data_IF_541832144287
#
_entry.id   IF_541832144287
#
_cell.length_a   1.000
_cell.length_b   1.000
_cell.length_c   1.000
_cell.angle_alpha   90.00
_cell.angle_beta   90.00
_cell.angle_gamma   90.00
#
_symmetry.space_group_name_H-M   'P 1'
#
loop_
_entity.id
_entity.type
_entity.pdbx_description
1 polymer ?
#
# COMPACT_ATOMS: atom_id res chain seq x y z
N UNK A 1 -23.11 9.92 16.86
CA UNK A 1 -23.60 8.48 15.87
C UNK A 1 -23.39 8.35 15.10
N UNK A 2 -23.32 7.00 15.39
CA UNK A 2 -23.01 5.76 14.95
C UNK A 2 -23.37 5.43 13.94
N UNK A 3 -22.49 5.24 12.45
CA UNK A 3 -23.76 5.20 11.23
C UNK A 3 -23.94 3.69 11.26
N UNK A 4 -25.71 3.67 11.09
CA UNK A 4 -26.28 1.95 11.41
C UNK A 4 -24.96 1.21 10.66
N UNK A 5 -24.44 -0.05 11.20
CA UNK A 5 -23.90 -1.09 10.67
C UNK A 5 -24.52 -1.80 10.16
N UNK A 6 -25.49 -2.16 9.05
CA UNK A 6 -25.88 -2.50 8.41
C UNK A 6 -26.56 -2.52 6.75
N UNK A 7 -25.87 -1.17 6.35
CA UNK A 7 -25.57 -1.30 4.88
C UNK A 7 -24.60 -1.68 4.65
N UNK A 8 -24.06 -3.02 4.34
CA UNK A 8 -22.66 -3.89 3.75
C UNK A 8 -23.40 -3.32 2.38
N UNK A 9 -22.49 -2.25 1.48
CA UNK A 9 -22.72 -1.18 0.50
C UNK A 9 -21.70 -2.69 -0.71
N UNK A 10 -22.94 -2.94 -1.35
CA UNK A 10 -22.48 -4.14 -2.46
C UNK A 10 -21.35 -3.27 -3.40
N UNK A 11 -21.56 -2.14 -3.46
CA UNK A 11 -20.43 -1.62 -4.39
C UNK A 11 -19.13 -1.66 -4.23
N UNK A 12 -18.53 -1.24 -2.86
CA UNK A 12 -17.21 -1.65 -2.51
C UNK A 12 -16.68 -2.98 -2.81
N UNK A 13 -17.62 -3.58 -2.44
CA UNK A 13 -17.33 -5.87 -2.57
C UNK A 13 -17.11 -5.91 -3.73
N UNK A 14 -18.57 -5.53 -5.05
CA UNK A 14 -18.07 -5.69 -6.07
C UNK A 14 -16.98 -5.35 -7.09
N UNK A 15 -16.71 -4.13 -6.69
CA UNK A 15 -15.45 -3.63 -6.99
C UNK A 15 -14.08 -4.56 -7.34
N UNK A 16 -14.49 -5.08 -5.54
CA UNK A 16 -13.04 -5.66 -5.33
C UNK A 16 -12.59 -7.20 -6.04
N UNK A 17 -14.37 -7.75 -6.09
CA UNK A 17 -14.42 -8.50 -7.02
C UNK A 17 -13.87 -8.77 -8.58
N UNK A 18 -14.87 -7.82 -8.71
CA UNK A 18 -14.62 -7.31 -10.39
C UNK A 18 -12.85 -7.57 -10.80
N UNK A 19 -12.03 -6.56 -9.69
CA UNK A 19 -11.07 -6.79 -10.01
C UNK A 19 -9.52 -7.76 -9.91
N UNK A 20 -10.64 -8.46 -8.71
CA UNK A 20 -10.08 -9.94 -8.72
C UNK A 20 -10.23 -11.09 -9.56
N UNK A 21 -11.93 -10.68 -10.26
CA UNK A 21 -11.54 -11.44 -11.20
C UNK A 21 -11.04 -11.08 -12.79
N UNK A 22 -11.67 -9.88 -12.98
CA UNK A 22 -10.37 -8.85 -14.02
C UNK A 22 -8.79 -9.51 -14.06
N UNK A 23 -8.76 -9.58 -13.07
CA UNK A 23 -7.09 -10.04 -12.70
C UNK A 23 -6.85 -11.55 -13.40
N UNK A 24 -7.32 -12.48 -12.55
CA UNK A 24 -7.72 -13.81 -13.02
C UNK A 24 -7.69 -13.62 -13.97
N UNK A 25 -8.89 -13.70 -14.86
CA UNK A 25 -9.15 -13.57 -16.00
C UNK A 25 -7.67 -13.83 -17.25
N UNK A 26 -6.92 -11.97 -17.05
CA UNK A 26 -6.34 -12.04 -17.76
C UNK A 26 -4.67 -12.78 -17.59
N UNK A 27 -4.68 -13.02 -16.58
CA UNK A 27 -3.61 -14.02 -15.98
C UNK A 27 -3.73 -15.28 -16.55
N UNK A 28 -4.69 -15.74 -16.54
CA UNK A 28 -5.39 -16.93 -17.57
C UNK A 28 -5.28 -16.90 -19.05
N UNK A 29 -4.91 -16.03 -19.49
CA UNK A 29 -4.66 -15.61 -20.58
C UNK A 29 -3.35 -16.85 -21.50
N UNK A 30 -4.06 -17.30 -22.34
CA UNK A 30 -2.29 -17.54 -23.22
C UNK A 30 -1.53 -16.83 -23.50
N UNK A 31 -0.37 -17.12 -23.17
CA UNK A 31 0.87 -15.55 -23.50
C UNK A 31 2.27 -16.74 -23.62
N UNK A 32 3.25 -15.88 -24.39
CA UNK A 32 4.83 -16.39 -24.62
C UNK A 32 5.60 -17.35 -23.32
N UNK A 33 5.24 -16.58 -22.16
CA UNK A 33 5.60 -16.80 -21.41
C UNK A 33 4.38 -17.36 -20.03
N UNK A 34 3.98 -18.40 -19.30
CA UNK A 34 3.21 -18.83 -17.84
C UNK A 34 3.29 -17.53 -17.28
N UNK A 35 2.11 -16.97 -16.61
CA UNK A 35 2.51 -15.84 -15.25
C UNK A 35 2.76 -16.80 -14.91
N UNK A 36 2.83 -16.12 -13.38
CA UNK A 36 3.71 -16.98 -12.34
C UNK A 36 2.04 -16.55 -11.25
N UNK A 37 2.36 -18.17 -10.81
CA UNK A 37 1.06 -18.28 -9.87
C UNK A 37 1.62 -17.45 -8.23
N UNK A 38 2.60 -17.22 -7.87
CA UNK A 38 2.51 -16.63 -6.70
C UNK A 38 2.13 -14.62 -6.95
N UNK A 39 2.33 -14.22 -8.15
CA UNK A 39 1.41 -13.63 -8.55
C UNK A 39 -0.29 -12.79 -8.36
N UNK A 40 -0.78 -14.33 -8.99
CA UNK A 40 -1.84 -14.18 -8.88
C UNK A 40 -2.50 -14.36 -7.11
N UNK A 41 -1.57 -15.52 -6.71
CA UNK A 41 -1.84 -15.55 -5.35
C UNK A 41 -1.91 -14.30 -4.21
N UNK A 42 -0.53 -13.64 -4.61
CA UNK A 42 -0.77 -12.19 -3.88
C UNK A 42 -1.68 -11.32 -4.21
N UNK A 43 -1.91 -11.67 -5.42
CA UNK A 43 -2.98 -10.14 -5.66
C UNK A 43 -4.65 -10.19 -5.25
N UNK A 44 -5.03 -11.97 -5.32
CA UNK A 44 -5.92 -12.45 -5.15
C UNK A 44 -5.89 -12.04 -3.31
N UNK A 45 -4.98 -12.73 -2.51
CA UNK A 45 -5.24 -12.32 -1.25
C UNK A 45 -4.76 -10.98 -0.72
N UNK A 46 -4.23 -9.44 -1.28
CA UNK A 46 -4.32 -8.40 -1.97
C UNK A 46 -6.45 -8.09 -1.57
N UNK A 47 -6.92 -8.77 -2.42
CA UNK A 47 -8.18 -8.50 -2.99
C UNK A 47 -9.20 -9.37 -1.61
N UNK A 48 -8.73 -10.43 -1.43
CA UNK A 48 -9.46 -10.54 0.11
C UNK A 48 -9.30 -9.95 1.14
N UNK A 49 -8.33 -9.65 1.46
CA UNK A 49 -7.83 -8.48 2.37
C UNK A 49 -8.21 -7.19 2.49
N UNK A 50 -8.50 -6.49 1.09
CA UNK A 50 -9.98 -5.40 0.95
C UNK A 50 -11.06 -5.53 1.34
N UNK A 51 -11.56 -7.25 0.68
CA UNK A 51 -12.95 -7.45 0.72
C UNK A 51 -13.55 -8.10 2.34
N UNK A 52 -12.37 -8.24 2.99
CA UNK A 52 -12.64 -8.61 4.74
C UNK A 52 -12.62 -7.29 5.42
N UNK A 53 -11.69 -5.98 5.22
CA UNK A 53 -11.53 -5.00 5.45
C UNK A 53 -13.07 -4.20 5.58
N UNK A 54 -13.80 -4.27 4.34
CA UNK A 54 -14.87 -3.86 3.95
C UNK A 54 -16.14 -4.47 4.32
N UNK A 55 -16.01 -5.59 4.27
CA UNK A 55 -17.69 -7.03 4.51
C UNK A 55 -17.62 -7.32 5.79
N UNK A 56 -16.31 -7.43 6.61
CA UNK A 56 -16.56 -7.74 8.11
C UNK A 56 -16.58 -6.65 9.01
N UNK A 57 -17.92 -6.67 9.48
CA UNK A 57 -17.72 -5.75 11.12
C UNK A 57 -16.80 -5.99 11.81
N UNK A 58 -15.36 -5.38 11.78
CA UNK A 58 -14.08 -5.59 12.27
C UNK A 58 -14.44 -5.16 13.60
N UNK A 59 -15.62 -5.72 14.76
CA UNK A 59 -15.83 -4.81 16.10
C UNK A 59 -16.25 -3.63 15.79
N UNK A 60 -16.34 -2.98 16.71
CA UNK A 60 -16.66 -1.70 16.79
C UNK A 60 -15.87 -0.86 17.31
N UNK A 61 -16.09 0.71 17.19
CA UNK A 61 -15.37 2.17 17.86
C UNK A 61 -14.13 1.97 16.84
N UNK A 62 -12.81 2.56 17.41
CA UNK A 62 -11.95 3.45 17.47
C UNK A 62 -10.79 1.96 16.76
N UNK A 63 -10.58 0.80 17.69
CA UNK A 63 -9.94 -0.49 17.10
C UNK A 63 -10.15 -0.91 15.84
N UNK A 64 -11.52 -0.73 15.72
CA UNK A 64 -11.99 -1.32 14.54
C UNK A 64 -11.54 -0.82 13.25
N UNK A 65 -11.71 -0.04 13.83
CA UNK A 65 -11.24 1.42 12.31
C UNK A 65 -9.99 1.08 12.32
N UNK A 66 -8.89 0.90 13.21
CA UNK A 66 -7.70 1.11 13.70
C UNK A 66 -6.86 -0.35 12.28
N UNK A 67 -8.47 -1.44 12.87
CA UNK A 67 -7.44 -2.86 11.72
C UNK A 67 -8.36 -2.66 10.61
N UNK A 68 -9.31 -2.08 10.02
CA UNK A 68 -9.68 -1.55 9.36
C UNK A 68 -8.36 -0.35 8.51
N UNK A 69 -7.96 -0.10 9.01
CA UNK A 69 -7.08 1.26 8.60
C UNK A 69 -5.32 0.18 7.83
N UNK A 70 -5.34 -0.76 8.72
CA UNK A 70 -4.10 -1.45 8.49
C UNK A 70 -4.35 -2.13 7.38
N UNK A 71 -5.59 -3.36 7.02
CA UNK A 71 -5.74 -3.65 5.90
C UNK A 71 -6.02 -2.87 4.89
N UNK A 72 -6.48 -2.29 4.70
CA UNK A 72 -6.80 -0.65 3.28
C UNK A 72 -5.50 -0.40 3.26
N UNK A 73 -4.66 -0.03 4.04
CA UNK A 73 -3.38 1.01 4.06
C UNK A 73 -2.00 0.31 3.90
N UNK A 74 -2.09 -0.61 4.15
CA UNK A 74 -0.93 -1.34 4.46
C UNK A 74 -0.70 -2.95 3.80
N UNK A 75 -1.38 -3.20 4.45
CA UNK A 75 -1.09 -5.58 3.94
C UNK A 75 -1.94 -5.59 2.94
N UNK A 76 -3.22 -5.12 1.86
CA UNK A 76 -3.47 -5.50 1.18
C UNK A 76 -2.83 -4.38 0.06
N UNK A 77 -2.20 -3.62 0.30
CA UNK A 77 -1.46 -2.90 -1.03
C UNK A 77 -0.26 -3.61 -0.93
N UNK A 78 0.74 -4.06 -0.51
CA UNK A 78 1.80 -4.54 -0.33
C UNK A 78 1.32 -5.89 -1.20
N UNK A 79 0.34 -6.75 -0.62
CA UNK A 79 -0.02 -7.84 -1.34
C UNK A 79 -0.75 -7.73 -2.83
N UNK A 80 -1.41 -6.73 -3.05
CA UNK A 80 -1.73 -6.36 -4.61
C UNK A 80 -0.74 -6.24 -5.49
N UNK A 81 0.36 -5.16 -4.84
CA UNK A 81 1.65 -4.87 -5.93
C UNK A 81 2.83 -6.03 -6.07
N UNK A 82 2.62 -6.56 -4.82
CA UNK A 82 3.11 -8.10 -5.86
C UNK A 82 3.08 -8.60 -6.62
N UNK A 83 1.67 -8.58 -7.15
CA UNK A 83 0.76 -9.31 -8.01
C UNK A 83 1.40 -8.83 -9.50
N UNK A 84 1.85 -7.53 -9.76
CA UNK A 84 2.44 -7.08 -10.64
C UNK A 84 1.51 -6.86 -11.78
N UNK A 85 0.29 -5.86 -11.11
CA UNK A 85 -0.87 -5.36 -11.96
C UNK A 85 -0.71 -4.67 -13.04
N UNK A 86 0.25 -3.40 -13.43
CA UNK A 86 0.57 -3.04 -14.38
C UNK A 86 1.62 -3.83 -15.45
N UNK A 87 2.70 -4.79 -14.79
CA UNK A 87 3.38 -5.45 -16.14
C UNK A 87 1.74 -6.38 -16.94
N UNK A 88 1.01 -6.45 -15.97
CA UNK A 88 0.07 -7.93 -16.63
C UNK A 88 -0.64 -7.37 -17.50
N UNK A 89 -1.34 -6.02 -17.22
CA UNK A 89 -1.98 -5.20 -18.38
C UNK A 89 -0.95 -4.84 -19.26
N UNK A 90 0.41 -4.48 -19.68
CA UNK A 90 1.49 -4.10 -20.23
C UNK A 90 1.55 -5.21 -20.99
N UNK A 91 1.75 -6.54 -20.61
CA UNK A 91 1.45 -7.72 -21.51
C UNK A 91 0.47 -8.31 -22.00
N UNK A 92 -0.59 -7.79 -21.97
CA UNK A 92 -2.17 -8.10 -22.29
C UNK A 92 -2.54 -7.31 -23.54
N UNK A 93 -1.49 -5.91 -23.35
CA UNK A 93 -2.16 -5.18 -24.61
C UNK A 93 -1.59 -5.22 -26.11
N UNK A 94 -1.93 -5.08 -26.95
CA UNK A 94 -1.38 -4.80 -28.66
C UNK A 94 -0.44 -4.17 -28.37
N UNK A 95 0.89 -4.00 -28.98
CA UNK A 95 2.46 -2.75 -28.54
C UNK A 95 1.98 -1.78 -29.32
N UNK A 96 1.55 -1.14 -29.99
CA UNK A 96 0.62 -0.07 -29.63
C UNK A 96 0.55 0.96 -28.52
N UNK A 97 -0.58 -0.11 -27.59
CA UNK A 97 -1.04 0.82 -26.56
C UNK A 97 -0.28 0.08 -25.60
N UNK A 98 0.24 -0.99 -25.27
CA UNK A 98 1.29 -0.80 -24.54
C UNK A 98 2.63 0.39 -24.42
N UNK A 99 2.91 0.87 -25.49
CA UNK A 99 4.08 1.78 -25.51
C UNK A 99 3.02 2.86 -25.33
N UNK A 100 1.66 3.03 -25.43
CA UNK A 100 0.98 4.42 -25.01
C UNK A 100 0.89 4.36 -23.42
N UNK A 101 0.63 3.46 -22.95
CA UNK A 101 0.71 3.20 -21.09
C UNK A 101 1.67 3.63 -20.89
N UNK A 102 3.10 3.01 -21.36
CA UNK A 102 4.75 3.01 -20.82
C UNK A 102 4.35 4.72 -21.08
N UNK A 103 4.11 5.49 -21.88
CA UNK A 103 4.84 6.39 -22.30
C UNK A 103 3.82 7.69 -20.97
N UNK A 104 2.97 6.71 -20.71
CA UNK A 104 1.94 8.10 -19.42
C UNK A 104 2.99 7.28 -18.30
N UNK A 105 3.30 6.24 -17.97
CA UNK A 105 4.42 6.24 -16.61
C UNK A 105 5.23 6.90 -16.55
N UNK A 106 5.93 7.18 -17.94
CA UNK A 106 7.03 8.06 -17.69
C UNK A 106 6.74 9.76 -17.66
N UNK A 107 5.35 10.22 -17.38
CA UNK A 107 5.19 11.61 -17.26
C UNK A 107 5.49 11.84 -16.48
N UNK A 108 5.80 13.04 -15.87
CA UNK A 108 6.36 14.05 -14.05
C UNK A 108 5.67 13.71 -13.41
N UNK A 109 4.48 14.18 -13.46
CA UNK A 109 3.22 13.52 -12.37
C UNK A 109 3.43 12.26 -11.40
N UNK A 110 3.74 11.04 -12.93
CA UNK A 110 3.50 9.77 -12.26
C UNK A 110 4.89 9.54 -11.77
N UNK A 111 6.00 10.73 -11.96
CA UNK A 111 7.38 10.29 -11.74
C UNK A 111 7.45 10.91 -10.25
N UNK A 112 6.42 12.04 -10.31
CA UNK A 112 6.94 12.61 -8.72
C UNK A 112 6.69 11.97 -8.16
N UNK A 113 5.05 11.69 -8.00
CA UNK A 113 4.09 10.49 -6.71
C UNK A 113 4.67 9.54 -6.71
N UNK A 114 5.08 8.71 -7.71
CA UNK A 114 6.29 7.37 -7.46
C UNK A 114 7.29 7.62 -6.92
N UNK A 115 7.92 9.05 -6.67
CA UNK A 115 8.78 8.64 -6.17
C UNK A 115 9.06 8.36 -4.29
N UNK A 116 9.73 7.78 -3.71
CA UNK A 116 9.37 6.84 -2.18
C UNK A 116 9.68 7.91 -1.35
N UNK A 117 9.71 9.21 -1.26
CA UNK A 117 9.87 10.00 -0.24
C UNK A 117 8.64 10.67 -0.80
N UNK A 118 7.63 11.20 -1.66
CA UNK A 118 6.48 11.68 -1.96
C UNK A 118 5.23 10.50 -1.46
N UNK A 119 5.31 9.53 -2.01
CA UNK A 119 4.62 7.89 -1.14
C UNK A 119 5.11 8.15 0.10
N UNK A 120 5.74 7.85 0.91
CA UNK A 120 5.55 8.06 1.83
C UNK A 120 5.08 9.31 3.14
N UNK A 121 5.38 10.21 2.28
CA UNK A 121 4.72 11.81 2.75
C UNK A 121 3.14 11.50 2.63
N UNK A 122 2.20 11.01 1.73
CA UNK A 122 1.60 10.55 1.03
C UNK A 122 1.06 9.59 2.23
N UNK A 123 1.63 8.70 2.57
CA UNK A 123 0.80 7.00 3.20
C UNK A 123 1.02 8.34 4.61
N UNK A 124 2.61 7.88 5.48
CA UNK A 124 2.64 8.07 6.52
C UNK A 124 2.46 9.65 6.77
N UNK A 125 2.25 10.24 6.16
CA UNK A 125 2.09 12.13 6.31
C UNK A 125 0.78 12.57 6.39
N UNK A 126 -0.13 11.81 5.63
CA UNK A 126 -2.01 11.42 5.30
C UNK A 126 -2.36 10.87 6.80
N UNK A 127 -1.54 9.80 7.42
CA UNK A 127 -1.36 9.17 8.37
C UNK A 127 -1.65 10.21 9.80
N UNK A 128 -0.72 11.07 9.92
CA UNK A 128 -0.25 11.74 10.76
C UNK A 128 -1.81 12.97 10.42
N UNK A 129 -1.74 13.49 9.75
CA UNK A 129 -2.89 14.54 9.60
C UNK A 129 -4.17 13.55 9.79
N UNK A 130 -4.96 12.72 9.74
CA UNK A 130 -5.78 11.76 9.96
C UNK A 130 -6.09 12.22 11.80
N UNK A 131 -4.77 11.53 12.11
CA UNK A 131 -4.86 11.27 13.54
C UNK A 131 -4.54 12.24 14.33
N UNK A 132 -4.02 13.52 14.09
CA UNK A 132 -3.55 14.69 15.00
C UNK A 132 -3.94 16.09 14.49
N UNK A 133 -5.21 15.89 13.61
CA UNK A 133 -5.83 16.80 13.22
C UNK A 133 -7.68 16.54 13.25
N UNK A 134 -8.69 17.49 13.25
CA UNK A 134 -9.83 17.47 13.14
C UNK A 134 -10.31 15.89 11.97
N UNK A 135 -9.24 15.54 11.13
CA UNK A 135 -9.86 14.78 10.01
C UNK A 135 -10.50 13.64 10.57
N UNK A 136 -10.18 12.96 11.41
CA UNK A 136 -10.64 11.60 11.46
C UNK A 136 -12.17 11.87 12.35
N UNK A 137 -12.90 12.91 12.93
CA UNK A 137 -14.31 13.53 12.85
C UNK A 137 -14.88 13.48 11.54
N UNK A 138 -14.17 14.79 10.57
CA UNK A 138 -14.80 14.87 9.35
C UNK A 138 -14.74 13.44 8.49
N UNK A 139 -14.16 12.11 8.79
CA UNK A 139 -14.35 10.90 8.58
C UNK A 139 -15.54 10.21 8.92
N UNK A 140 -16.52 10.20 10.03
CA UNK A 140 -17.22 9.83 10.52
C UNK A 140 -18.67 10.69 10.58
N UNK A 141 -18.90 11.87 9.84
CA UNK A 141 -20.05 12.67 9.51
C UNK A 141 -20.66 12.21 8.32
N UNK A 142 -20.11 11.65 7.66
CA UNK A 142 -21.00 10.40 6.70
C UNK A 142 -20.09 9.57 5.68
N UNK A 143 -20.92 9.07 5.04
CA UNK A 143 -20.62 8.11 3.99
C UNK A 143 -19.19 8.67 2.81
N UNK A 144 -19.52 9.56 2.20
CA UNK A 144 -18.47 10.34 1.14
C UNK A 144 -16.67 10.48 1.88
N UNK A 145 -16.78 11.37 3.22
CA UNK A 145 -15.15 11.46 3.65
C UNK A 145 -15.30 10.21 4.53
N UNK A 146 -15.86 9.48 4.58
CA UNK A 146 -15.00 7.54 4.93
C UNK A 146 -14.64 6.95 3.78
N UNK A 147 -15.37 7.22 3.00
CA UNK A 147 -15.08 6.57 1.68
C UNK A 147 -13.70 7.16 1.14
N UNK A 148 -13.60 8.56 1.07
CA UNK A 148 -12.61 9.60 0.33
C UNK A 148 -11.26 8.98 1.47
N UNK A 149 -11.26 8.78 2.23
CA UNK A 149 -10.44 8.41 3.56
C UNK A 149 -9.67 7.27 3.20
N UNK A 150 -10.63 5.86 3.14
CA UNK A 150 -10.37 4.82 2.63
C UNK A 150 -9.73 4.15 0.90
N UNK A 151 -10.29 5.66 0.35
CA UNK A 151 -9.70 5.11 -0.75
C UNK A 151 -8.32 5.71 -0.79
N UNK A 152 -7.95 6.77 -0.11
CA UNK A 152 -6.88 7.85 0.10
C UNK A 152 -5.50 6.71 1.17
N UNK A 153 -6.00 6.17 1.77
CA UNK A 153 -5.50 5.07 2.50
C UNK A 153 -5.04 3.67 1.43
N UNK A 154 -5.74 3.07 0.77
CA UNK A 154 -5.19 1.75 -0.54
C UNK A 154 -4.80 2.86 -1.48
N UNK A 155 -4.84 3.80 -1.82
CA UNK A 155 -4.31 4.78 -3.21
C UNK A 155 -2.17 5.06 -2.59
N UNK A 156 -2.39 5.69 -1.40
CA UNK A 156 -0.81 5.93 -0.57
C UNK A 156 -0.36 4.92 -0.56
N UNK A 157 -1.04 3.67 0.25
CA UNK A 157 -0.31 2.36 0.62
C UNK A 157 0.35 1.57 -0.40
N UNK A 158 -0.67 1.72 -1.63
CA UNK A 158 -0.28 1.34 -2.77
C UNK A 158 1.14 1.75 -3.23
N UNK A 159 0.95 2.97 -3.30
CA UNK A 159 1.73 4.23 -4.31
C UNK A 159 3.36 3.70 -3.29
N UNK A 160 3.13 3.65 -1.90
CA UNK A 160 4.09 3.43 -1.49
C UNK A 160 4.74 2.27 -1.24
N UNK A 161 3.79 0.91 -0.88
CA UNK A 161 4.31 -0.53 -1.33
C UNK A 161 5.15 -0.26 -3.05
N UNK A 162 4.77 0.00 -3.48
CA UNK A 162 4.74 0.02 -4.93
C UNK A 162 6.29 1.06 -5.33
N UNK A 163 6.62 1.89 -4.68
CA UNK A 163 7.60 2.55 -5.07
C UNK A 163 8.61 2.21 -4.19
N UNK A 164 8.47 1.54 -2.96
CA UNK A 164 9.76 0.31 -2.03
C UNK A 164 9.96 -0.78 -2.74
N UNK A 165 8.86 -1.85 -2.51
CA UNK A 165 9.28 -3.08 -3.02
C UNK A 165 8.59 -3.79 -4.63
N UNK A 166 8.05 -2.30 -5.02
CA UNK A 166 6.50 -2.84 -6.15
C UNK A 166 7.56 -3.59 -7.13
N UNK A 167 7.28 -5.23 -8.08
CA UNK A 167 7.81 -5.54 -9.08
C UNK A 167 7.32 -4.63 -10.46
N UNK A 168 6.39 -3.96 -10.41
CA UNK A 168 6.08 -2.98 -11.47
C UNK A 168 7.22 -2.15 -12.11
N UNK A 169 7.22 -1.95 -13.31
CA UNK A 169 7.93 -0.64 -13.86
C UNK A 169 8.08 0.25 -13.18
N UNK A 170 8.65 1.18 -13.00
CA UNK A 170 9.54 2.02 -12.27
C UNK A 170 10.42 2.85 -12.63
N UNK A 171 10.19 3.89 -13.75
CA UNK A 171 11.57 4.89 -14.29
C UNK A 171 11.88 5.61 -13.43
N UNK A 172 13.56 5.30 -13.28
CA UNK A 172 14.23 6.10 -11.78
C UNK A 172 13.64 6.03 -10.73
N UNK A 173 13.57 4.87 -10.43
CA UNK A 173 13.61 4.66 -9.40
C UNK A 173 14.84 4.47 -8.12
N UNK A 174 14.79 4.92 -7.09
CA UNK A 174 15.81 4.90 -6.49
C UNK A 174 16.56 3.18 -6.01
N UNK A 175 17.89 3.69 -5.81
CA UNK A 175 18.38 2.78 -5.12
C UNK A 175 17.61 1.97 -4.09
N UNK A 176 18.34 0.76 -3.78
CA UNK A 176 17.83 -0.19 -2.47
C UNK A 176 18.03 0.70 -1.57
N UNK A 177 19.28 0.86 -1.39
CA UNK A 177 19.75 1.54 0.13
C UNK A 177 18.86 2.80 0.22
N UNK A 178 18.66 3.63 -0.35
CA UNK A 178 17.86 4.60 -0.08
C UNK A 178 16.60 4.06 -0.22
N UNK A 179 15.78 3.40 -0.83
CA UNK A 179 14.76 3.08 -0.10
C UNK A 179 14.21 1.88 0.91
N UNK A 180 15.27 1.22 1.57
CA UNK A 180 15.20 0.70 3.07
C UNK A 180 15.80 2.21 4.34
N UNK A 181 16.11 3.27 3.80
CA UNK A 181 15.99 4.44 4.44
C UNK A 181 14.59 4.80 4.55
N UNK A 182 14.26 4.79 3.19
CA UNK A 182 12.93 5.69 2.84
C UNK A 182 12.17 4.49 4.31
N UNK A 183 12.02 3.19 3.78
CA UNK A 183 11.12 2.21 4.51
C UNK A 183 11.46 2.41 6.46
N UNK A 184 12.77 2.52 6.84
CA UNK A 184 13.16 2.52 7.76
C UNK A 184 12.23 4.12 8.45
N UNK A 185 12.61 5.61 7.77
CA UNK A 185 11.38 6.24 8.34
C UNK A 185 9.89 5.81 8.34
N UNK A 186 9.15 5.68 7.47
CA UNK A 186 8.22 5.02 7.72
C UNK A 186 8.18 4.46 8.96
N UNK A 187 8.66 3.42 9.48
CA UNK A 187 8.71 2.36 10.50
C UNK A 187 8.47 3.50 11.69
N UNK A 188 9.68 3.96 11.77
CA UNK A 188 9.79 5.05 12.64
C UNK A 188 8.41 6.24 13.22
N UNK A 189 8.46 6.94 11.65
CA UNK A 189 6.91 7.31 12.03
C UNK A 189 5.97 6.84 11.96
N UNK A 190 5.56 5.55 11.69
CA UNK A 190 4.32 4.73 12.39
C UNK A 190 4.50 4.46 13.82
N UNK A 191 5.99 3.71 14.03
CA UNK A 191 5.76 3.19 15.46
C UNK A 191 5.87 4.57 16.64
N UNK A 192 6.07 5.70 15.88
CA UNK A 192 6.03 6.58 16.83
C UNK A 192 4.74 7.32 17.31
N UNK A 193 3.99 7.49 16.08
CA UNK A 193 2.70 7.63 16.22
C UNK A 193 1.71 6.53 16.79
N UNK A 194 1.97 5.39 16.88
CA UNK A 194 1.24 4.18 17.31
C UNK A 194 1.82 5.02 19.30
N UNK A 195 2.78 5.37 19.39
CA UNK A 195 2.97 5.32 21.01
C UNK A 195 2.44 7.07 21.37
N UNK A 196 2.49 7.78 21.12
CA UNK A 196 1.96 9.21 20.60
C UNK A 196 0.66 8.86 21.13
N UNK A 197 -0.40 8.08 20.44
CA UNK A 197 -1.80 7.66 20.47
C UNK A 197 -2.27 6.87 21.65
N UNK A 198 -1.25 5.72 21.88
CA UNK A 198 -1.30 5.02 22.97
C UNK A 198 -1.32 5.93 24.29
N UNK A 199 -0.16 6.83 23.86
CA UNK A 199 -0.21 7.87 25.49
C UNK A 199 -1.14 9.21 25.20
N UNK A 200 -1.94 9.24 24.52
CA UNK A 200 -3.01 9.96 23.89
C UNK A 200 -2.43 11.61 23.99
N UNK A 201 -1.30 11.67 23.74
CA UNK A 201 -0.99 12.74 23.41
C UNK A 201 -0.80 12.95 21.69
N UNK A 202 -1.20 14.37 21.64
CA UNK A 202 -1.05 15.13 19.75
C UNK A 202 -1.97 14.52 18.99
N UNK A 203 -2.91 13.42 20.10
CA UNK A 203 -4.09 12.58 19.13
C UNK A 203 -5.40 13.44 19.24
N UNK A 204 -6.11 13.61 18.01
CA UNK A 204 -7.31 14.19 17.80
C UNK A 204 -8.78 13.64 17.67
N UNK A 205 -8.70 11.97 18.13
CA UNK A 205 -9.33 11.13 18.24
C UNK A 205 -10.71 10.92 18.96
N UNK A 206 -11.94 11.72 19.33
CA UNK A 206 -12.89 11.47 20.64
C UNK A 206 -12.95 9.96 20.64
N UNK A 207 -11.97 9.11 21.55
CA UNK A 207 -12.02 8.02 21.61
C UNK A 207 -12.00 7.41 23.13
N UNK A 208 -12.77 6.82 23.66
CA UNK A 208 -11.79 6.20 25.41
C UNK A 208 -10.84 6.40 25.58
N UNK A 209 -9.74 6.35 26.09
CA UNK A 209 -8.31 6.00 26.90
C UNK A 209 -8.15 4.43 26.29
N UNK A 210 -9.09 3.46 26.91
CA UNK A 210 -9.01 1.95 26.46
C UNK A 210 -9.02 1.60 25.02
N UNK A 211 -10.31 2.45 24.23
CA UNK A 211 -10.11 2.38 22.92
C UNK A 211 -8.42 2.78 21.99
N UNK A 212 -7.88 4.00 22.61
CA UNK A 212 -7.17 4.24 22.11
C UNK A 212 -5.81 3.69 22.26
N UNK A 213 -5.90 2.95 23.46
CA UNK A 213 -4.31 2.07 23.31
C UNK A 213 -4.90 0.75 22.65
N UNK A 214 -5.84 0.35 22.80
CA UNK A 214 -6.04 -1.15 21.87
C UNK A 214 -5.58 -0.31 20.24
N UNK A 215 -6.48 0.39 19.78
CA UNK A 215 -6.13 1.03 18.34
C UNK A 215 -4.70 1.18 18.48
N UNK A 216 -4.10 2.02 19.47
CA UNK A 216 -2.47 2.15 19.11
C UNK A 216 -1.46 0.60 19.47
N UNK A 217 -1.85 -0.29 19.88
CA UNK A 217 -1.42 -1.40 20.23
C UNK A 217 -1.70 -2.36 18.59
N UNK A 218 -2.91 -2.42 18.13
CA UNK A 218 -2.91 -2.95 17.01
C UNK A 218 -2.25 -1.93 16.12
N UNK A 219 -2.23 -0.82 15.49
CA UNK A 219 -1.16 0.12 14.93
C UNK A 219 0.02 -0.35 15.25
N UNK A 220 0.73 -0.33 16.05
CA UNK A 220 2.35 -0.89 16.46
C UNK A 220 3.02 -2.17 15.73
N UNK A 221 1.84 -3.24 16.22
CA UNK A 221 2.08 -4.61 16.10
C UNK A 221 2.26 -5.06 14.42
N UNK A 222 0.36 -4.55 14.01
CA UNK A 222 -0.04 -4.62 12.90
C UNK A 222 0.74 -3.79 11.59
N UNK A 223 1.26 -2.65 11.82
CA UNK A 223 2.72 -1.88 11.06
C UNK A 223 3.72 -2.68 11.44
N UNK A 224 4.34 -3.11 12.38
CA UNK A 224 5.29 -3.82 11.91
C UNK A 224 5.55 -4.88 11.17
N UNK A 225 4.60 -5.96 11.34
CA UNK A 225 4.25 -6.75 10.84
C UNK A 225 4.22 -6.43 9.29
N UNK A 226 3.32 -5.40 8.94
CA UNK A 226 2.79 -4.66 7.37
C UNK A 226 4.26 -4.37 6.91
N UNK A 227 5.13 -3.75 7.58
CA UNK A 227 6.46 -3.22 7.19
C UNK A 227 7.52 -4.09 6.95
N UNK A 228 7.66 -5.29 7.87
CA UNK A 228 8.76 -6.76 7.65
C UNK A 228 8.04 -7.42 6.41
N UNK A 229 7.16 -7.61 6.30
CA UNK A 229 6.40 -8.08 4.87
C UNK A 229 6.92 -7.10 3.69
N UNK A 230 7.32 -5.96 3.78
CA UNK A 230 7.56 -4.86 2.36
C UNK A 230 8.84 -4.98 2.36
N UNK A 231 9.47 -5.00 3.52
CA UNK A 231 10.86 -5.11 3.89
C UNK A 231 11.72 -6.53 3.00
N UNK A 232 10.71 -7.36 3.44
CA UNK A 232 11.15 -8.71 2.66
C UNK A 232 10.62 -8.75 1.27
N UNK A 233 9.99 -8.62 0.84
CA UNK A 233 9.27 -7.86 -0.39
C UNK A 233 10.73 -7.59 -1.40
N UNK A 234 11.28 -6.39 -0.49
CA UNK A 234 12.24 -5.63 -1.13
C UNK A 234 13.27 -6.45 -1.30
N UNK A 235 13.93 -6.75 0.03
CA UNK A 235 15.04 -7.91 -0.12
C UNK A 235 14.96 -9.05 -0.83
N UNK A 236 13.93 -9.68 -1.46
CA UNK A 236 14.44 -10.86 -2.25
C UNK A 236 13.79 -10.25 -3.49
N UNK A 237 13.75 -9.12 -3.98
CA UNK A 237 13.24 -9.02 -5.14
C UNK A 237 15.20 -7.86 -5.60
N UNK A 238 15.63 -7.94 -4.45
CA UNK A 238 16.90 -7.28 -5.12
C UNK A 238 18.02 -7.94 -5.84
N UNK A 239 18.70 -7.20 -6.92
CA UNK A 239 19.46 -7.39 -7.82
C UNK A 239 20.63 -6.93 -6.99
N UNK A 240 21.68 -7.00 -6.43
CA UNK A 240 22.93 -5.77 -6.90
C UNK A 240 23.43 -5.71 -7.85
N UNK A 241 23.85 -4.64 -8.70
CA UNK A 241 24.46 -4.03 -9.95
C UNK A 241 25.50 -4.81 -9.34
N UNK A 242 26.36 -5.72 -10.19
CA UNK A 242 27.88 -5.90 -10.18
C UNK A 242 28.73 -4.82 -10.60
N UNK A 243 29.14 -4.10 -9.88
CA UNK A 243 30.69 -2.98 -10.27
C UNK A 243 31.40 -4.32 -11.34
N UNK A 244 31.68 -3.61 -12.29
CA UNK A 244 32.51 -3.65 -13.55
C UNK A 244 33.88 -4.39 -12.75
N UNK A 245 34.10 -5.72 -13.16
CA UNK A 245 35.54 -5.57 -12.29
C UNK A 245 36.57 -4.98 -13.07
N UNK A 246 36.92 -3.95 -12.61
CA UNK A 246 38.01 -3.08 -13.18
C UNK A 246 39.29 -4.08 -13.38
N UNK A 247 39.32 -4.45 -14.51
CA UNK A 247 40.86 -5.30 -14.88
C UNK A 247 41.82 -5.07 -14.70
N UNK A 248 42.81 -6.18 -14.47
CA UNK A 248 44.13 -5.47 -13.84
C UNK A 248 44.98 -5.03 -14.27
N UNK A 249 44.98 -4.68 -15.70
CA UNK A 249 45.49 -3.55 -16.20
C UNK A 249 45.03 -1.49 -16.25
N UNK A 250 43.83 -2.11 -15.72
CA UNK A 250 43.72 -0.46 -14.56
C UNK A 250 44.29 -0.38 -13.41
N UNK A 251 44.65 -1.12 -12.64
CA UNK A 251 45.29 -0.77 -11.51
C UNK A 251 46.90 -0.82 -11.95
N UNK A 252 47.30 -1.11 -12.45
CA UNK A 252 48.63 -0.69 -13.00
C UNK A 252 49.51 0.84 -13.60
N UNK A 253 48.42 1.71 -13.99
CA UNK A 253 48.31 2.59 -14.52
C UNK A 253 48.58 3.65 -13.65
#
# INVERSE_FOLDING_TARGET
MILPLTAHEPAPLAGVAALALAYAALAARPGPRRWSRWRTASFVTGCALLALALAVPIGTGFPAHMAQHLLIGMLAPTALVLGAPMTLVLRSLPPPYARRVTAVLRRGPVRVLGHPVTALLLSTGGMAALYCTPLYRLSQTGMLPHHLLHLHFLLAGYLFAWSVAGPDPAPRRPSVPFRLVVLGVAVAVHAGLAQLMYAGLLVDVPAPPGELRAAAELMYYGGDLAELLLALALVTTWRPVKQPELTKSELVN
#
